data_IF_290408757635
#
_entry.id   IF_290408757635
#
_cell.length_a   1.000
_cell.length_b   1.000
_cell.length_c   1.000
_cell.angle_alpha   90.00
_cell.angle_beta   90.00
_cell.angle_gamma   90.00
#
_symmetry.space_group_name_H-M   'P 1'
#
loop_
_entity.id
_entity.type
_entity.pdbx_description
1 polymer ?
#
# COMPACT_ATOMS: atom_id res chain seq x y z
N UNK A 1 -1.45 -8.94 -5.82
CA UNK A 1 -0.10 -9.24 -4.62
C UNK A 1 0.34 -10.84 -4.60
N UNK A 2 -0.88 -11.91 -3.77
CA UNK A 2 -0.50 -12.92 -3.62
C UNK A 2 0.42 -14.02 -4.66
N UNK A 3 0.14 -14.07 -5.74
CA UNK A 3 0.60 -15.06 -6.83
C UNK A 3 1.93 -14.45 -7.18
N UNK A 4 1.91 -13.19 -7.77
CA UNK A 4 3.24 -12.51 -8.11
C UNK A 4 4.12 -11.92 -7.68
N UNK A 5 3.79 -12.02 -6.07
CA UNK A 5 4.87 -10.81 -5.17
C UNK A 5 4.56 -12.20 -3.41
N UNK A 6 4.79 -13.16 -3.64
CA UNK A 6 4.66 -14.38 -2.48
C UNK A 6 5.85 -14.03 -1.17
N UNK A 7 6.72 -13.41 -1.72
CA UNK A 7 7.64 -12.24 -0.44
C UNK A 7 6.78 -11.70 0.54
N UNK A 8 5.79 -10.51 0.50
CA UNK A 8 5.24 -10.12 1.00
C UNK A 8 3.71 -10.84 1.67
N UNK A 9 3.61 -12.25 1.64
CA UNK A 9 2.35 -12.98 2.40
C UNK A 9 3.10 -13.12 4.05
N UNK A 10 4.39 -12.99 3.96
CA UNK A 10 4.86 -12.88 5.73
C UNK A 10 4.66 -11.80 6.25
N UNK A 11 3.52 -10.65 6.10
CA UNK A 11 3.07 -9.82 6.90
C UNK A 11 1.53 -10.34 7.16
N UNK A 12 0.91 -11.57 6.46
CA UNK A 12 -0.13 -11.76 6.50
C UNK A 12 -0.47 -12.57 7.27
N UNK A 13 -0.62 -12.98 8.77
CA UNK A 13 -0.62 -13.75 9.72
C UNK A 13 -1.26 -14.84 9.31
N UNK A 14 -1.22 -15.94 9.59
CA UNK A 14 -1.63 -17.16 9.47
C UNK A 14 -2.36 -17.18 8.01
N UNK A 15 -1.86 -16.80 6.68
CA UNK A 15 -1.93 -16.86 5.47
C UNK A 15 -0.62 -17.19 4.86
N UNK A 16 0.47 -17.10 5.16
CA UNK A 16 1.61 -16.94 4.62
C UNK A 16 2.26 -17.56 3.34
N UNK A 17 1.11 -18.90 3.59
CA UNK A 17 1.02 -20.18 2.17
C UNK A 17 0.47 -20.37 1.29
N UNK A 18 -0.86 -18.51 1.56
CA UNK A 18 -1.97 -18.96 0.73
C UNK A 18 -1.95 -18.43 -0.92
N UNK A 19 -2.87 -19.28 -1.59
CA UNK A 19 -2.31 -19.39 -3.03
C UNK A 19 -3.37 -18.17 -3.03
N UNK A 20 -3.54 -18.18 -4.77
CA UNK A 20 -4.33 -16.97 -5.62
C UNK A 20 -5.93 -17.36 -4.74
N UNK A 21 -6.24 -18.63 -4.97
CA UNK A 21 -7.91 -19.38 -4.96
C UNK A 21 -7.86 -19.12 -3.51
N UNK A 22 -7.09 -19.57 -2.60
CA UNK A 22 -7.20 -19.21 -1.26
C UNK A 22 -7.71 -17.56 -0.67
N UNK A 23 -6.85 -16.80 -1.36
CA UNK A 23 -7.52 -15.18 -1.13
C UNK A 23 -8.72 -14.82 -1.40
N UNK A 24 -9.58 -15.30 -2.90
CA UNK A 24 -10.04 -15.19 -3.27
C UNK A 24 -11.36 -15.69 -2.40
N UNK A 25 -11.43 -16.94 -1.48
CA UNK A 25 -12.81 -17.33 -1.02
C UNK A 25 -12.62 -17.38 0.58
N UNK A 26 -11.44 -16.43 1.24
CA UNK A 26 -11.22 -15.80 2.29
C UNK A 26 -12.11 -14.33 2.95
N UNK A 27 -13.18 -14.31 3.69
CA UNK A 27 -13.86 -13.18 4.03
C UNK A 27 -12.92 -11.86 4.71
N UNK A 28 -11.74 -12.46 4.94
CA UNK A 28 -10.56 -11.39 5.42
C UNK A 28 -10.34 -10.47 4.59
N UNK A 29 -9.98 -11.31 2.93
CA UNK A 29 -9.57 -10.48 1.95
C UNK A 29 -10.34 -9.85 1.16
N UNK A 30 -12.03 -10.07 1.32
CA UNK A 30 -12.92 -9.22 0.61
C UNK A 30 -13.11 -7.59 1.52
N UNK A 31 -12.63 -7.99 3.28
CA UNK A 31 -12.72 -6.57 3.82
C UNK A 31 -11.68 -5.86 3.76
N UNK A 32 -9.88 -7.26 3.54
CA UNK A 32 -8.94 -5.85 3.55
C UNK A 32 -8.83 -5.03 2.00
N UNK A 33 -9.09 -6.20 1.07
CA UNK A 33 -9.23 -5.66 -0.68
C UNK A 33 -10.12 -3.93 -0.33
N UNK A 34 -11.46 -4.24 0.18
CA UNK A 34 -12.04 -2.73 0.03
C UNK A 34 -11.13 -1.58 1.09
N UNK A 35 -10.48 -2.23 2.30
CA UNK A 35 -9.71 -1.03 3.01
C UNK A 35 -8.33 -0.53 2.39
N UNK A 36 -7.73 -1.68 1.52
CA UNK A 36 -6.89 -0.76 0.21
C UNK A 36 -7.10 -0.17 -0.45
N UNK A 37 -8.32 -0.56 -1.26
CA UNK A 37 -8.81 0.37 -2.33
C UNK A 37 -9.44 1.80 -1.89
N UNK A 38 -10.06 1.96 -0.59
CA UNK A 38 -10.45 3.31 -0.07
C UNK A 38 -9.05 3.82 0.38
N UNK A 39 -8.41 3.32 0.79
CA UNK A 39 -6.91 3.97 0.91
C UNK A 39 -6.13 4.83 0.09
N UNK A 40 -6.21 4.27 -0.96
CA UNK A 40 -5.38 4.63 -2.00
C UNK A 40 -6.21 5.48 -3.07
N UNK A 41 -7.50 5.53 -2.71
CA UNK A 41 -8.64 6.65 -3.54
C UNK A 41 -8.74 7.77 -2.28
N UNK A 42 -8.70 7.74 -1.12
CA UNK A 42 -8.17 8.82 -0.26
C UNK A 42 -6.90 9.66 -0.68
N UNK A 43 -5.79 8.71 -0.85
CA UNK A 43 -4.47 9.46 -1.31
C UNK A 43 -4.30 10.05 -2.48
N UNK A 44 -5.28 9.20 -3.49
CA UNK A 44 -5.74 10.61 -4.73
C UNK A 44 -6.37 11.25 -4.39
N UNK A 45 -7.57 11.62 -3.59
CA UNK A 45 -8.30 12.43 -3.34
C UNK A 45 -7.58 13.51 -2.48
N UNK A 46 -7.10 13.36 -1.98
CA UNK A 46 -6.30 14.31 -1.29
C UNK A 46 -4.99 14.81 -1.32
N UNK A 47 -4.37 14.68 -2.82
CA UNK A 47 -2.91 14.76 -3.06
C UNK A 47 -2.84 16.30 -3.07
N UNK A 48 -3.82 16.96 -3.73
CA UNK A 48 -3.47 18.76 -3.89
C UNK A 48 -3.80 18.99 -2.45
N UNK A 49 -4.60 18.80 -1.68
CA UNK A 49 -4.45 19.10 -0.17
C UNK A 49 -3.37 18.88 0.72
N UNK A 50 -1.97 19.31 0.61
CA UNK A 50 -0.82 18.51 1.23
C UNK A 50 -0.97 18.01 2.71
N UNK A 51 -1.26 19.08 3.98
CA UNK A 51 -2.06 18.92 4.72
C UNK A 51 -2.73 17.56 5.25
N UNK A 52 -3.47 17.61 4.40
CA UNK A 52 -4.72 16.33 4.86
C UNK A 52 -3.26 14.78 4.32
N UNK A 53 -3.27 15.17 2.93
CA UNK A 53 -2.38 13.91 2.25
C UNK A 53 -1.46 12.82 2.99
N UNK A 54 -0.31 14.18 3.73
CA UNK A 54 0.65 14.12 4.40
C UNK A 54 0.19 13.04 6.21
N UNK A 55 -1.03 14.01 6.48
CA UNK A 55 -1.59 13.53 7.65
C UNK A 55 -1.94 12.00 7.38
N UNK A 56 -2.76 12.16 6.05
CA UNK A 56 -3.27 10.27 5.79
C UNK A 56 -2.17 9.11 5.64
N UNK A 57 -1.23 9.89 4.98
CA UNK A 57 -0.09 8.99 5.12
C UNK A 57 0.82 8.40 6.37
N UNK A 58 0.96 8.74 7.72
CA UNK A 58 1.75 9.04 9.07
C UNK A 58 0.15 8.03 9.41
N UNK A 59 -0.98 8.44 9.07
CA UNK A 59 -1.89 8.10 10.01
C UNK A 59 -2.06 6.18 9.21
N UNK A 60 -1.48 6.07 7.81
CA UNK A 60 -1.24 4.98 7.60
C UNK A 60 -0.38 3.72 8.16
N UNK A 61 0.73 4.63 8.08
CA UNK A 61 2.01 4.55 9.53
C UNK A 61 1.54 4.03 10.72
N UNK A 62 1.12 4.50 11.22
CA UNK A 62 0.22 4.71 12.63
C UNK A 62 -0.34 3.14 12.83
N UNK A 63 -1.25 2.95 12.04
CA UNK A 63 -2.22 1.72 11.94
C UNK A 63 -1.46 0.80 11.74
N UNK A 64 -0.59 0.61 10.84
CA UNK A 64 0.45 -0.86 10.59
C UNK A 64 1.09 -0.52 11.87
N UNK A 65 1.30 0.19 12.39
CA UNK A 65 2.04 0.08 14.01
C UNK A 65 1.65 -0.19 15.06
N UNK A 66 0.11 -0.08 14.92
CA UNK A 66 -0.87 -0.48 16.16
C UNK A 66 -1.61 -1.67 15.76
N UNK A 67 -1.59 -2.34 14.32
CA UNK A 67 -1.90 -3.55 14.33
C UNK A 67 -0.47 -4.55 14.31
N UNK A 68 0.44 -4.34 14.58
CA UNK A 68 2.17 -5.02 14.61
C UNK A 68 2.58 -5.33 13.49
N UNK A 69 2.30 -4.53 12.38
CA UNK A 69 2.92 -5.08 10.96
C UNK A 69 3.77 -4.33 11.03
N UNK A 70 4.92 -4.87 11.24
CA UNK A 70 6.25 -4.35 11.12
C UNK A 70 6.90 -4.31 9.44
N UNK A 71 6.50 -3.30 8.35
CA UNK A 71 6.90 -3.72 7.13
C UNK A 71 8.49 -2.93 7.24
N UNK A 72 8.78 -4.04 6.59
CA UNK A 72 10.33 -3.39 5.92
C UNK A 72 10.14 -2.31 5.17
N UNK A 73 10.98 -1.41 4.78
CA UNK A 73 10.64 0.63 3.95
C UNK A 73 10.56 -0.22 2.36
N UNK A 74 11.38 -1.56 1.94
CA UNK A 74 11.25 -1.98 0.61
C UNK A 74 10.05 -2.31 0.55
N UNK A 75 9.27 -2.65 1.38
CA UNK A 75 7.43 -2.95 0.91
C UNK A 75 6.49 -2.02 0.90
N UNK A 76 7.19 -0.67 1.13
CA UNK A 76 6.40 0.23 0.88
C UNK A 76 6.80 1.24 -0.62
N UNK A 77 7.83 0.68 -0.80
CA UNK A 77 7.95 1.21 -2.00
C UNK A 77 7.91 0.76 -3.47
N UNK A 78 7.44 -1.00 -3.21
CA UNK A 78 6.97 -1.89 -4.13
C UNK A 78 5.71 -2.15 -4.02
N UNK A 79 4.83 -1.22 -2.99
CA UNK A 79 3.64 -1.11 -3.10
C UNK A 79 3.01 -0.30 -4.75
N UNK A 80 3.89 0.56 -4.66
CA UNK A 80 3.59 0.98 -5.93
C UNK A 80 3.75 0.43 -7.08
N UNK A 81 4.27 -0.26 -7.06
CA UNK A 81 4.80 -1.07 -8.27
C UNK A 81 3.68 -2.37 -8.66
N UNK A 82 3.31 -2.85 -6.92
CA UNK A 82 1.93 -4.18 -7.13
C UNK A 82 0.78 -2.99 -7.49
N UNK A 83 0.92 -2.07 -7.05
CA UNK A 83 -0.77 -1.39 -7.75
C UNK A 83 -0.91 -0.77 -9.06
N UNK A 84 0.38 -0.25 -9.63
CA UNK A 84 0.61 0.08 -11.30
C UNK A 84 0.53 -1.39 -11.80
N UNK A 85 0.95 -2.54 -11.34
CA UNK A 85 0.32 -3.83 -12.07
C UNK A 85 -0.63 -4.64 -12.09
N UNK A 86 -1.43 -4.08 -10.73
CA UNK A 86 -2.81 -4.59 -10.36
C UNK A 86 -3.54 -3.63 -11.35
N UNK A 87 -3.22 -2.52 -11.46
CA UNK A 87 -3.93 -1.45 -11.99
C UNK A 87 -3.91 -1.66 -13.99
N UNK A 88 -3.27 -2.06 -14.10
CA UNK A 88 -2.59 -3.10 -15.83
C UNK A 88 -3.73 -4.09 -16.09
N UNK A 89 -4.10 -4.53 -15.03
CA UNK A 89 -4.98 -5.86 -15.47
C UNK A 89 -6.50 -5.67 -15.01
N UNK A 90 -6.61 -4.57 -14.58
CA UNK A 90 -8.33 -3.61 -14.59
C UNK A 90 -8.47 -2.61 -15.65
N UNK A 91 -7.61 -1.85 -16.45
CA UNK A 91 -7.34 -1.03 -17.41
C UNK A 91 -6.29 -0.84 -17.98
N UNK A 92 -6.12 -0.22 -19.18
CA UNK A 92 -4.84 0.50 -20.08
C UNK A 92 -4.74 1.66 -19.08
N UNK A 93 -3.29 1.60 -18.87
CA UNK A 93 -3.04 2.39 -18.26
C UNK A 93 -1.83 3.07 -19.47
N UNK A 94 -2.45 4.61 -19.34
CA UNK A 94 -1.30 5.51 -20.56
C UNK A 94 0.22 6.15 -19.51
N UNK A 95 0.67 6.84 -20.15
CA UNK A 95 2.08 7.26 -19.90
C UNK A 95 1.85 8.10 -19.01
N UNK A 96 0.33 9.12 -18.64
CA UNK A 96 -0.18 10.17 -17.77
C UNK A 96 -0.28 9.70 -16.90
N UNK A 97 -1.29 8.65 -16.62
CA UNK A 97 -1.82 8.30 -15.34
C UNK A 97 -0.39 7.64 -14.59
N UNK A 98 0.46 6.38 -15.38
CA UNK A 98 1.44 6.02 -15.02
C UNK A 98 2.49 7.56 -14.14
N UNK A 99 2.77 7.79 -14.69
CA UNK A 99 3.32 9.60 -14.41
C UNK A 99 2.83 9.97 -12.91
N UNK A 100 1.29 10.20 -13.02
CA UNK A 100 0.14 10.57 -11.48
C UNK A 100 0.78 9.50 -10.76
N UNK A 101 0.75 8.38 -10.67
CA UNK A 101 0.91 7.47 -9.61
C UNK A 101 2.41 7.32 -8.99
N UNK A 102 3.62 7.69 -10.19
CA UNK A 102 4.90 8.14 -9.58
C UNK A 102 5.32 9.14 -8.79
N UNK A 103 4.40 10.30 -9.10
CA UNK A 103 4.53 11.70 -8.09
C UNK A 103 3.83 11.24 -6.77
N UNK A 104 2.76 10.53 -6.96
CA UNK A 104 2.18 10.00 -5.58
C UNK A 104 2.50 9.02 -4.69
N UNK A 105 3.31 8.15 -5.32
CA UNK A 105 4.19 7.19 -5.20
C UNK A 105 5.51 8.33 -3.96
N UNK A 106 6.24 8.69 -4.91
CA UNK A 106 7.58 9.92 -4.21
C UNK A 106 6.93 10.96 -3.66
N UNK A 107 5.99 10.88 -3.66
CA UNK A 107 5.75 12.29 -1.75
C UNK A 107 5.35 11.25 -1.27
N UNK A 108 4.41 10.11 -1.38
CA UNK A 108 4.27 8.81 -0.01
C UNK A 108 5.62 8.36 0.40
N UNK A 109 6.50 7.96 -0.16
CA UNK A 109 7.64 7.92 0.36
C UNK A 109 7.94 8.76 0.80
N UNK A 110 8.47 9.71 0.83
CA UNK A 110 8.97 11.13 1.35
C UNK A 110 8.47 11.37 2.78
N UNK A 111 7.14 11.17 3.00
CA UNK A 111 6.55 11.49 4.17
C UNK A 111 6.78 9.96 4.90
N UNK A 112 6.21 9.19 4.40
CA UNK A 112 6.42 7.88 4.70
C UNK A 112 7.65 7.39 5.89
N UNK A 113 8.71 7.83 4.91
CA UNK A 113 10.47 7.40 5.50
C UNK A 113 10.54 8.29 6.51
N UNK A 114 10.26 9.90 6.33
CA UNK A 114 10.35 10.45 7.37
C UNK A 114 9.50 9.96 9.12
N UNK A 115 8.19 10.08 9.06
CA UNK A 115 7.57 9.38 9.74
C UNK A 115 7.61 8.00 10.48
N UNK A 116 8.36 7.18 9.84
CA UNK A 116 8.87 5.87 10.47
C UNK A 116 9.97 6.02 11.51
N UNK A 117 10.78 7.21 10.96
CA UNK A 117 12.17 7.47 11.65
C UNK A 117 11.30 7.98 13.11
N UNK A 118 10.61 9.01 13.08
CA UNK A 118 10.10 9.72 13.70
C UNK A 118 9.54 8.57 14.81
N UNK A 119 8.13 7.57 14.42
CA UNK A 119 7.85 6.67 15.27
C UNK A 119 8.71 5.09 15.73
N UNK A 120 9.90 5.16 15.68
CA UNK A 120 10.70 3.89 15.88
C UNK A 120 10.71 2.58 14.63
N UNK A 121 9.88 3.21 13.40
CA UNK A 121 9.90 1.79 12.88
C UNK A 121 10.73 1.50 11.62
N UNK A 122 11.40 0.38 10.87
CA UNK A 122 12.58 0.79 9.88
C UNK A 122 12.47 1.46 9.41
N UNK A 123 13.21 1.87 8.08
CA UNK A 123 13.40 3.58 7.68
C UNK A 123 14.27 3.18 6.36
#
# INVERSE_FOLDING_TARGET
MFENYPQYRKYFKGKEEYKADDVQKDDFFKKQGQRILVAVHILGSTYDVEPAFRAYIREVLNQHKRDNIMLEFKAWEDFWVMWENFLGTKMTLDEQTKHAWKEVAKKFEAEARTHAAHIGLPH
#
